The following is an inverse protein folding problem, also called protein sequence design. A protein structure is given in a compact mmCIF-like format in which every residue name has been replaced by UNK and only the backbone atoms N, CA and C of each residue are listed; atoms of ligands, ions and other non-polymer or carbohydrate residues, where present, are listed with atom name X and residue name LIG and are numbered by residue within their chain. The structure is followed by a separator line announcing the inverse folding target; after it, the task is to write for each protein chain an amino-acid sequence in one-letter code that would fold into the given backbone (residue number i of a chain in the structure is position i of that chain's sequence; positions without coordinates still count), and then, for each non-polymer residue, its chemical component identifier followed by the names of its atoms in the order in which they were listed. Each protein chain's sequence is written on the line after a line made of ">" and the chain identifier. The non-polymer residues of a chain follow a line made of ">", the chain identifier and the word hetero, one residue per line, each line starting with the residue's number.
data_IF_960341406722
#
_entry.id   IF_960341406722
#
_cell.length_a   1.000
_cell.length_b   1.000
_cell.length_c   1.000
_cell.angle_alpha   90.00
_cell.angle_beta   90.00
_cell.angle_gamma   90.00
#
_symmetry.space_group_name_H-M   'P 1'
#
loop_
_entity.id
_entity.type
_entity.pdbx_description
1 polymer ?
#
# COMPACT_ATOMS: atom_id res chain seq x y z
N UNK A 1 -0.49 3.27 16.69
CA UNK A 1 -0.53 4.37 15.28
C UNK A 1 -1.71 5.29 15.57
N UNK A 2 -3.12 4.90 16.37
CA UNK A 2 -4.24 6.29 16.20
C UNK A 2 -3.64 7.98 16.24
N UNK A 3 -2.57 7.97 17.17
CA UNK A 3 -1.95 9.40 17.37
C UNK A 3 -1.66 10.11 16.66
N UNK A 4 -1.04 9.19 15.49
CA UNK A 4 -0.74 9.67 14.02
C UNK A 4 -1.92 10.09 13.26
N UNK A 5 -2.40 9.29 13.02
CA UNK A 5 -4.03 9.42 11.99
C UNK A 5 -4.79 10.67 12.86
N UNK A 6 -4.67 11.07 14.11
CA UNK A 6 -5.02 11.91 14.73
C UNK A 6 -4.05 13.89 14.78
N UNK A 7 -2.78 13.25 14.61
CA UNK A 7 -2.05 14.65 14.02
C UNK A 7 -1.96 15.16 12.92
N UNK A 8 -2.48 13.93 11.82
CA UNK A 8 -2.12 14.04 10.55
C UNK A 8 -3.64 14.44 10.35
N UNK A 9 -4.90 14.03 10.74
CA UNK A 9 -5.79 15.25 10.94
C UNK A 9 -5.77 16.35 11.02
N UNK A 10 -5.29 16.81 12.25
CA UNK A 10 -5.32 17.93 13.08
C UNK A 10 -4.33 18.85 12.00
N UNK A 11 -3.51 18.12 11.46
CA UNK A 11 -2.57 18.98 10.64
C UNK A 11 -3.22 19.19 9.22
N UNK A 12 -3.87 18.24 8.57
CA UNK A 12 -4.87 18.60 7.57
C UNK A 12 -5.80 19.68 7.33
N UNK A 13 -6.81 19.62 8.56
CA UNK A 13 -7.77 20.51 8.86
C UNK A 13 -7.02 21.85 8.86
N UNK A 14 -6.05 21.86 9.76
CA UNK A 14 -5.21 23.02 10.00
C UNK A 14 -4.97 24.17 8.92
N UNK A 15 -4.33 23.27 7.51
CA UNK A 15 -3.95 23.64 6.31
C UNK A 15 -5.01 24.13 5.22
N UNK A 16 -6.31 23.57 5.60
CA UNK A 16 -7.22 23.92 4.83
C UNK A 16 -7.78 25.58 4.82
N UNK A 17 -7.22 25.95 6.72
CA UNK A 17 -7.80 27.49 6.68
C UNK A 17 -6.53 28.27 6.66
N UNK A 18 -5.11 27.27 6.94
CA UNK A 18 -3.72 28.21 6.28
C UNK A 18 -2.64 27.03 5.81
N UNK A 19 -2.97 27.33 4.54
CA UNK A 19 -1.87 25.95 3.64
C UNK A 19 -0.77 26.36 3.90
N UNK A 20 -0.27 26.92 4.58
CA UNK A 20 1.42 27.08 5.06
C UNK A 20 1.97 26.51 6.11
N UNK A 21 2.96 25.46 6.08
CA UNK A 21 3.32 24.88 6.92
C UNK A 21 4.88 25.54 6.97
N UNK A 22 5.93 25.12 8.48
CA UNK A 22 7.22 25.60 8.72
C UNK A 22 7.87 24.49 8.98
N UNK A 23 8.87 24.24 7.92
CA UNK A 23 9.56 23.53 7.75
C UNK A 23 11.36 23.67 7.56
N UNK A 24 12.12 23.07 8.71
CA UNK A 24 13.35 23.61 8.68
C UNK A 24 13.60 25.31 8.60
N UNK A 25 13.03 26.11 9.53
CA UNK A 25 12.29 27.63 9.77
C UNK A 25 12.19 27.89 8.96
N UNK A 26 11.96 27.57 7.11
CA UNK A 26 11.22 27.83 6.26
C UNK A 26 9.57 27.82 6.44
N UNK A 27 8.98 29.01 5.60
CA UNK A 27 7.26 28.70 5.36
C UNK A 27 7.17 28.32 4.02
N UNK A 28 7.11 27.48 3.79
CA UNK A 28 5.88 26.71 2.48
C UNK A 28 4.78 26.31 2.68
N UNK A 29 4.19 25.96 1.12
CA UNK A 29 2.73 25.35 1.05
C UNK A 29 3.21 24.01 1.37
N UNK A 30 2.26 23.52 2.75
CA UNK A 30 2.13 21.75 2.93
C UNK A 30 2.41 21.11 1.40
N UNK A 31 3.10 19.97 1.42
CA UNK A 31 3.01 19.04 0.60
C UNK A 31 2.51 17.27 1.28
N UNK A 32 2.63 16.82 -0.23
CA UNK A 32 2.31 15.40 0.87
C UNK A 32 2.96 14.76 1.49
N UNK A 33 4.72 14.92 1.47
CA UNK A 33 5.53 13.93 2.47
C UNK A 33 5.87 14.70 3.71
N UNK A 34 5.56 15.85 3.96
CA UNK A 34 4.59 16.40 5.47
C UNK A 34 3.55 15.76 5.59
N UNK A 35 2.78 15.37 5.44
CA UNK A 35 1.67 14.57 5.95
C UNK A 35 1.90 12.73 6.45
N UNK A 36 3.00 12.62 5.75
CA UNK A 36 4.14 11.38 5.67
C UNK A 36 4.88 11.36 6.92
N UNK A 37 5.88 12.50 6.81
CA UNK A 37 6.68 13.00 7.52
C UNK A 37 5.72 12.33 9.59
N UNK A 38 5.03 13.05 9.72
CA UNK A 38 3.51 12.84 10.75
C UNK A 38 3.48 11.35 10.63
N UNK A 39 3.06 10.87 10.06
CA UNK A 39 2.84 9.03 10.17
C UNK A 39 4.30 8.53 10.61
N UNK A 40 5.14 8.59 9.73
CA UNK A 40 6.28 8.25 9.81
C UNK A 40 7.33 8.57 11.42
N UNK A 41 7.42 9.71 11.47
CA UNK A 41 7.58 10.09 13.40
C UNK A 41 7.40 9.29 14.41
N UNK A 42 5.69 8.83 14.31
CA UNK A 42 4.99 8.17 15.04
C UNK A 42 5.97 7.13 15.19
N UNK A 43 5.68 6.04 13.69
CA UNK A 43 5.73 4.53 12.96
C UNK A 43 7.31 4.75 13.63
N UNK A 44 8.20 5.51 13.51
CA UNK A 44 9.67 5.29 14.45
C UNK A 44 9.60 5.48 15.80
N UNK A 45 8.59 5.83 16.80
CA UNK A 45 8.83 5.62 18.28
C UNK A 45 8.08 4.75 18.56
N UNK A 46 7.06 4.31 17.57
CA UNK A 46 6.07 3.14 18.39
C UNK A 46 6.98 1.48 18.26
N UNK A 47 7.63 1.99 17.72
CA UNK A 47 8.80 0.26 17.13
C UNK A 47 10.16 0.82 16.70
N UNK A 48 11.16 0.77 17.87
CA UNK A 48 12.15 1.54 17.38
C UNK A 48 13.09 0.52 16.92
N UNK A 49 13.07 -0.59 17.53
CA UNK A 49 13.72 -1.57 17.01
C UNK A 49 13.75 -1.88 15.24
N UNK A 50 12.24 -1.48 14.49
CA UNK A 50 13.11 -1.48 12.94
C UNK A 50 12.78 -0.12 12.27
N UNK A 51 13.99 0.51 12.21
CA UNK A 51 14.53 1.81 11.94
C UNK A 51 13.19 1.92 10.50
N UNK A 52 12.53 2.96 10.11
CA UNK A 52 11.79 3.54 8.88
C UNK A 52 12.59 4.82 8.49
N UNK A 53 13.17 4.38 7.33
CA UNK A 53 13.82 5.52 6.84
C UNK A 53 13.04 6.23 5.37
N UNK A 54 13.68 7.01 4.98
CA UNK A 54 13.17 7.29 3.67
C UNK A 54 13.74 6.72 2.53
N UNK A 55 13.76 6.10 1.56
CA UNK A 55 14.99 5.70 0.19
C UNK A 55 15.86 6.67 -0.29
N UNK A 56 14.76 8.25 -0.59
CA UNK A 56 15.43 9.48 -1.13
C UNK A 56 16.44 10.14 -0.25
N UNK A 57 16.10 9.79 0.72
CA UNK A 57 17.27 9.99 2.57
C UNK A 57 18.19 8.84 2.23
N UNK A 58 18.69 7.87 1.71
CA UNK A 58 19.63 6.56 1.74
C UNK A 58 20.92 7.19 1.05
N UNK A 59 21.97 6.79 1.04
CA UNK A 59 23.09 6.88 0.58
C UNK A 59 23.25 5.99 -0.88
N UNK A 60 23.54 6.64 -1.81
CA UNK A 60 23.06 6.36 -2.93
C UNK A 60 23.78 5.01 -3.90
N UNK A 61 24.79 4.38 -2.61
CA UNK A 61 25.38 3.13 -2.89
C UNK A 61 24.75 1.92 -1.82
N UNK A 62 23.56 2.21 -1.24
CA UNK A 62 22.79 1.54 -1.21
C UNK A 62 21.52 1.18 -1.71
N UNK A 63 21.05 1.90 -2.46
CA UNK A 63 19.88 2.19 -3.18
C UNK A 63 20.37 0.92 -4.27
N UNK A 64 21.57 1.70 -5.31
CA UNK A 64 22.13 1.13 -6.39
C UNK A 64 22.95 -0.46 -6.13
N UNK A 65 22.47 -1.16 -4.70
CA UNK A 65 23.32 -2.15 -4.24
C UNK A 65 21.51 -3.11 -5.06
N UNK A 66 20.63 -2.67 -5.38
CA UNK A 66 19.39 -3.06 -5.05
C UNK A 66 18.72 -3.43 -3.28
N UNK A 67 18.54 -2.32 -3.01
CA UNK A 67 17.51 -2.33 -1.72
C UNK A 67 16.14 -2.66 -1.78
N UNK A 68 15.84 -3.96 -1.88
CA UNK A 68 14.84 -4.11 -2.24
C UNK A 68 13.66 -4.79 -0.69
N UNK A 69 12.36 -4.63 -0.53
CA UNK A 69 11.80 -5.00 0.32
C UNK A 69 11.01 -6.45 -0.32
N UNK A 70 11.74 -7.66 -0.19
CA UNK A 70 11.03 -8.84 -0.40
C UNK A 70 10.53 -9.50 0.42
N UNK A 71 9.06 -9.29 0.02
CA UNK A 71 7.66 -10.34 0.52
C UNK A 71 7.90 -11.97 -0.24
N UNK A 72 8.53 -12.35 0.72
CA UNK A 72 8.50 -14.08 0.29
C UNK A 72 7.20 -14.42 0.64
N UNK A 73 6.11 -14.72 -0.60
CA UNK A 73 5.37 -15.42 -0.56
C UNK A 73 5.01 -16.86 -0.56
N UNK A 74 5.77 -17.51 -0.95
CA UNK A 74 6.67 -18.81 -0.68
C UNK A 74 8.06 -19.23 -0.94
N UNK A 75 8.62 -19.70 0.13
CA UNK A 75 10.02 -19.77 0.50
C UNK A 75 10.51 -21.29 0.36
N UNK A 76 10.40 -22.23 -0.56
CA UNK A 76 10.43 -23.54 -0.38
C UNK A 76 8.91 -24.07 0.08
N UNK A 77 8.58 -25.36 1.60
CA UNK A 77 7.38 -25.46 1.96
C UNK A 77 6.79 -24.27 2.99
N UNK A 78 7.52 -23.11 3.08
CA UNK A 78 6.99 -21.80 3.76
C UNK A 78 6.24 -21.62 3.37
N UNK A 79 4.87 -21.66 3.23
CA UNK A 79 3.74 -20.88 2.60
C UNK A 79 3.53 -19.67 3.45
N UNK A 80 3.33 -18.11 2.98
CA UNK A 80 2.82 -17.22 3.62
C UNK A 80 1.66 -16.94 3.75
N UNK A 81 0.61 -17.63 4.59
CA UNK A 81 -0.43 -17.33 4.25
C UNK A 81 -1.46 -16.33 4.95
N UNK A 82 -0.64 -15.51 5.09
CA UNK A 82 -0.94 -13.99 5.15
C UNK A 82 -1.42 -13.71 3.73
N UNK A 83 -0.99 -13.80 2.66
CA UNK A 83 -1.03 -13.66 1.23
C UNK A 83 -1.56 -14.72 0.71
N UNK A 84 -2.26 -15.62 1.65
CA UNK A 84 -2.54 -17.06 0.69
C UNK A 84 -3.87 -16.30 -0.48
N UNK A 85 -4.67 -15.39 0.09
CA UNK A 85 -6.30 -14.53 -0.69
C UNK A 85 -5.75 -14.25 -1.83
N UNK A 86 -4.47 -13.73 -2.07
CA UNK A 86 -4.09 -12.83 -2.71
C UNK A 86 -3.23 -13.83 -3.62
N UNK A 87 -3.24 -14.95 -4.11
CA UNK A 87 -2.31 -16.21 -4.43
C UNK A 87 -3.09 -16.33 -6.33
N UNK A 88 -4.25 -16.23 -6.40
CA UNK A 88 -5.02 -16.12 -7.50
C UNK A 88 -5.09 -14.89 -8.17
N UNK A 89 -5.16 -13.73 -7.53
CA UNK A 89 -4.88 -12.53 -8.43
C UNK A 89 -3.12 -12.16 -8.64
N UNK A 90 -2.30 -12.82 -7.80
CA UNK A 90 -1.26 -12.85 -8.42
C UNK A 90 -0.96 -13.56 -9.31
N UNK A 91 -1.57 -14.78 -9.34
CA UNK A 91 -1.13 -15.49 -10.48
C UNK A 91 -1.35 -14.82 -12.04
N UNK A 92 -2.65 -14.84 -11.95
CA UNK A 92 -3.31 -13.81 -12.95
C UNK A 92 -3.08 -12.88 -13.50
N UNK A 93 -2.40 -11.82 -12.43
CA UNK A 93 -1.37 -10.90 -13.27
C UNK A 93 -0.19 -11.09 -13.89
N UNK A 94 0.63 -12.51 -13.11
CA UNK A 94 1.89 -12.78 -13.34
C UNK A 94 1.82 -13.12 -15.26
N UNK A 95 0.30 -13.85 -15.29
CA UNK A 95 -0.05 -14.39 -17.08
C UNK A 95 -0.12 -13.29 -17.74
N UNK A 96 -1.04 -11.91 -17.45
CA UNK A 96 -1.48 -10.97 -17.81
C UNK A 96 0.25 -10.20 -18.28
N UNK A 97 0.75 -10.23 -17.40
CA UNK A 97 2.30 -9.44 -17.56
C UNK A 97 3.63 -10.22 -18.85
N UNK A 98 3.23 -11.72 -18.77
CA UNK A 98 3.73 -12.38 -19.46
C UNK A 98 3.22 -12.32 -20.76
N UNK A 99 1.90 -12.56 -21.04
CA UNK A 99 0.73 -11.55 -22.51
C UNK A 99 1.19 -10.67 -22.75
N UNK A 100 1.52 -9.43 -22.17
CA UNK A 100 1.98 -8.13 -22.65
C UNK A 100 3.01 -7.89 -23.10
N UNK A 101 4.48 -8.77 -22.42
CA UNK A 101 5.36 -9.01 -23.09
C UNK A 101 5.89 -10.06 -24.26
N UNK A 102 5.10 -11.22 -24.17
CA UNK A 102 5.04 -11.69 -25.59
C UNK A 102 4.53 -11.04 -26.84
N UNK A 103 3.46 -10.21 -26.33
CA UNK A 103 2.90 -9.49 -27.58
C UNK A 103 3.50 -8.26 -28.07
N UNK A 104 4.49 -7.84 -27.32
CA UNK A 104 4.97 -7.09 -27.48
C UNK A 104 6.62 -7.26 -28.49
N UNK A 105 6.98 -8.65 -28.41
CA UNK A 105 8.48 -9.19 -28.24
C UNK A 105 8.28 -10.12 -29.36
N UNK A 106 6.96 -11.24 -29.16
CA UNK A 106 7.37 -12.15 -29.97
C UNK A 106 5.67 -12.30 -29.94
N UNK A 107 4.90 -11.33 -31.39
CA UNK A 107 3.66 -11.62 -31.52
C UNK A 107 3.72 -13.09 -32.10
N UNK A 108 3.97 -13.76 -33.15
CA UNK A 108 3.82 -15.01 -33.63
C UNK A 108 3.72 -16.38 -32.64
N UNK A 109 4.33 -16.30 -31.52
CA UNK A 109 4.39 -17.50 -30.34
C UNK A 109 3.54 -16.90 -29.53
N UNK A 110 2.49 -15.70 -29.54
CA UNK A 110 1.73 -15.20 -28.60
C UNK A 110 0.57 -16.37 -27.91
N UNK A 111 0.10 -16.93 -29.20
CA UNK A 111 -0.90 -18.18 -29.32
C UNK A 111 -0.58 -19.32 -28.58
N UNK A 112 0.38 -19.51 -28.33
CA UNK A 112 0.94 -21.01 -27.94
C UNK A 112 1.35 -20.43 -26.28
N UNK A 113 1.73 -19.09 -25.89
CA UNK A 113 1.84 -19.00 -24.98
C UNK A 113 0.96 -19.01 -23.92
N UNK A 114 -0.48 -18.27 -25.00
CA UNK A 114 -1.64 -18.11 -24.05
C UNK A 114 -2.14 -19.39 -24.08
N UNK A 115 -2.20 -20.60 -24.68
CA UNK A 115 -2.52 -21.88 -24.63
C UNK A 115 -1.75 -22.48 -23.78
N UNK A 116 -0.27 -22.48 -23.08
CA UNK A 116 0.07 -23.01 -21.83
C UNK A 116 -0.36 -21.99 -20.52
N UNK A 117 -0.44 -20.79 -20.77
CA UNK A 117 -0.85 -20.10 -20.05
C UNK A 117 -2.11 -20.45 -19.18
N UNK A 118 -3.20 -21.04 -20.27
CA UNK A 118 -4.38 -21.20 -19.94
C UNK A 118 -4.71 -22.61 -18.85
N UNK A 119 -3.37 -23.35 -18.91
CA UNK A 119 -3.16 -24.39 -18.20
C UNK A 119 -2.51 -24.53 -16.67
N UNK A 120 -1.95 -23.25 -16.92
CA UNK A 120 -1.13 -22.67 -15.34
C UNK A 120 -2.39 -22.16 -14.34
N UNK A 121 -2.31 -23.60 -13.32
CA UNK A 121 -3.25 -23.20 -11.75
C UNK A 121 -2.15 -22.86 -10.33
N UNK A 122 -0.67 -22.84 -10.96
CA UNK A 122 0.13 -23.00 -9.56
C UNK A 122 1.04 -22.05 -10.18
N UNK A 123 1.56 -21.23 -9.64
CA UNK A 123 3.14 -20.17 -9.36
C UNK A 123 4.45 -21.31 -9.79
N UNK A 124 4.69 -22.43 -9.48
CA UNK A 124 5.40 -23.15 -9.67
C UNK A 124 5.28 -23.87 -11.46
N UNK A 125 4.13 -23.97 -11.79
CA UNK A 125 3.82 -24.37 -13.56
C UNK A 125 4.79 -22.75 -14.60
N UNK A 126 4.39 -21.92 -13.51
CA UNK A 126 5.09 -21.07 -15.02
C UNK A 126 6.65 -21.16 -14.99
N UNK A 127 7.30 -21.19 -14.76
CA UNK A 127 9.01 -21.17 -14.57
C UNK A 127 9.21 -22.30 -15.38
N UNK A 128 8.97 -23.19 -15.22
CA UNK A 128 8.87 -24.74 -16.65
C UNK A 128 8.39 -23.65 -17.64
N UNK A 129 7.44 -23.28 -18.11
CA UNK A 129 6.77 -22.83 -19.28
C UNK A 129 7.14 -21.61 -19.48
N UNK A 130 8.01 -21.11 -19.03
CA UNK A 130 9.02 -19.76 -19.36
C UNK A 130 10.16 -20.32 -20.08
N UNK A 131 10.47 -21.64 -19.69
CA UNK A 131 12.10 -21.85 -19.86
C UNK A 131 11.51 -22.26 -21.49
N UNK A 132 10.35 -23.15 -21.79
CA UNK A 132 10.38 -23.46 -23.19
C UNK A 132 9.91 -22.09 -24.37
N UNK A 133 9.66 -21.49 -23.74
CA UNK A 133 9.38 -20.13 -24.74
C UNK A 133 11.05 -18.69 -24.43
N UNK A 134 11.76 -18.92 -23.33
CA UNK A 134 12.65 -18.29 -23.14
C UNK A 134 14.30 -19.37 -22.76
N UNK A 135 14.77 -19.47 -23.64
CA UNK A 135 16.01 -20.55 -22.70
C UNK A 135 17.24 -20.00 -22.08
N UNK A 136 16.62 -18.58 -21.91
CA UNK A 136 17.65 -17.44 -20.78
C UNK A 136 17.44 -17.39 -19.49
N UNK A 137 15.75 -18.36 -19.66
CA UNK A 137 15.38 -18.44 -17.64
C UNK A 137 15.30 -19.17 -17.39
N UNK A 138 17.12 -19.36 -17.11
CA UNK A 138 17.77 -20.57 -16.06
C UNK A 138 17.16 -20.76 -14.80
N UNK A 139 17.14 -19.61 -13.68
CA UNK A 139 17.39 -19.89 -12.06
C UNK A 139 16.23 -19.40 -11.62
N UNK A 140 15.40 -18.62 -12.38
CA UNK A 140 14.20 -17.75 -12.32
C UNK A 140 13.82 -16.88 -13.49
N UNK A 141 12.34 -15.92 -13.08
CA UNK A 141 12.37 -14.69 -13.97
C UNK A 141 11.52 -13.40 -13.02
N UNK A 142 11.41 -12.39 -13.37
CA UNK A 142 11.03 -11.77 -12.74
C UNK A 142 10.08 -10.67 -14.00
N UNK A 143 8.76 -10.05 -13.10
CA UNK A 143 7.59 -9.69 -13.65
C UNK A 143 7.17 -8.23 -12.56
N UNK A 144 7.14 -7.09 -13.35
CA UNK A 144 7.11 -5.38 -12.49
C UNK A 144 5.72 -5.10 -12.84
N UNK A 145 4.97 -4.22 -12.18
CA UNK A 145 3.58 -3.89 -12.12
C UNK A 145 4.21 -2.59 -12.60
N UNK A 146 2.91 -2.36 -14.09
CA UNK A 146 3.13 -0.69 -14.14
C UNK A 146 2.21 0.26 -13.47
N UNK A 147 2.30 1.70 -13.19
CA UNK A 147 2.16 2.52 -12.47
C UNK A 147 2.07 3.53 -13.29
N UNK A 148 0.64 4.11 -13.94
CA UNK A 148 0.71 5.31 -14.80
C UNK A 148 0.94 6.66 -14.42
N UNK A 149 1.44 7.02 -15.13
CA UNK A 149 2.27 8.65 -14.60
C UNK A 149 0.61 9.53 -14.52
N UNK A 150 0.18 10.26 -13.53
CA UNK A 150 -0.36 11.50 -13.09
C UNK A 150 0.03 12.62 -14.02
N UNK A 151 1.79 13.15 -14.53
CA UNK A 151 2.14 14.11 -14.90
C UNK A 151 2.39 13.82 -16.73
N UNK A 152 2.68 12.92 -16.96
CA UNK A 152 3.33 12.67 -17.87
C UNK A 152 2.13 11.41 -18.80
N UNK A 153 1.60 11.70 -19.50
CA UNK A 153 0.51 11.15 -20.13
C UNK A 153 0.76 9.96 -21.18
N UNK A 154 0.09 8.84 -20.86
CA UNK A 154 0.80 7.55 -21.36
C UNK A 154 1.50 6.83 -20.65
N UNK A 155 2.95 7.96 -20.10
CA UNK A 155 4.22 7.19 -19.36
C UNK A 155 3.27 6.26 -17.99
N UNK A 156 4.17 4.87 -18.25
CA UNK A 156 4.01 4.05 -16.68
C UNK A 156 5.27 4.29 -16.33
N UNK A 157 5.64 3.71 -15.13
CA UNK A 157 6.77 3.48 -14.08
C UNK A 157 6.58 2.22 -13.72
N UNK A 158 7.82 1.39 -13.11
CA UNK A 158 7.58 0.25 -12.49
C UNK A 158 7.04 0.23 -11.00
N UNK A 159 6.19 -0.18 -10.48
CA UNK A 159 6.03 -0.32 -9.22
C UNK A 159 6.16 -1.58 -8.59
N UNK A 160 6.09 -2.21 -7.92
CA UNK A 160 5.96 -3.72 -7.24
C UNK A 160 6.64 -4.80 -7.73
N UNK A 161 7.40 -5.66 -7.37
CA UNK A 161 8.41 -6.52 -8.57
C UNK A 161 8.04 -7.91 -8.19
N UNK A 162 7.22 -8.68 -9.35
CA UNK A 162 7.54 -10.22 -8.64
C UNK A 162 8.78 -11.04 -9.20
N UNK A 163 9.40 -11.85 -8.12
CA UNK A 163 10.46 -12.67 -8.77
C UNK A 163 10.09 -14.28 -8.31
N UNK A 164 9.61 -15.31 -9.38
CA UNK A 164 9.86 -16.47 -9.34
C UNK A 164 11.26 -17.26 -9.66
N UNK A 165 11.37 -17.74 -8.72
CA UNK A 165 12.56 -18.73 -8.53
C UNK A 165 12.52 -19.99 -8.64
N UNK A 166 13.21 -20.96 -8.89
CA UNK A 166 12.62 -22.44 -9.06
C UNK A 166 13.48 -23.14 -7.70
N UNK A 167 12.45 -23.50 -6.95
CA UNK A 167 12.77 -25.35 -6.33
C UNK A 167 11.36 -25.62 -5.82
N UNK A 168 11.56 -26.87 -5.00
CA UNK A 168 10.20 -27.90 -5.45
C UNK A 168 8.97 -28.36 -4.67
N UNK A 169 7.80 -28.31 -5.22
CA UNK A 169 6.34 -29.25 -5.17
C UNK A 169 5.87 -28.85 -3.72
N UNK A 170 4.64 -28.97 -3.53
CA UNK A 170 3.40 -28.97 -4.20
C UNK A 170 2.14 -28.39 -3.84
N UNK A 171 1.49 -27.82 -4.06
CA UNK A 171 -0.03 -27.81 -3.30
C UNK A 171 -0.63 -26.68 -3.11
N UNK A 172 -1.78 -25.73 -2.79
CA UNK A 172 -3.24 -25.79 -3.03
C UNK A 172 -3.72 -24.49 -2.49
N UNK A 173 -4.98 -24.15 -2.30
CA UNK A 173 -6.11 -23.95 -3.37
C UNK A 173 -6.78 -22.15 -3.37
N UNK A 174 -7.71 -21.81 -4.48
CA UNK A 174 -8.98 -20.89 -4.27
C UNK A 174 -9.90 -20.66 -3.43
N UNK A 175 -10.20 -19.37 -2.98
CA UNK A 175 -10.71 -18.20 -3.84
C UNK A 175 -11.78 -17.39 -2.44
N UNK A 176 -12.69 -16.24 -2.64
CA UNK A 176 -13.07 -16.21 -4.18
C UNK A 176 -13.89 -14.25 -3.31
N UNK A 177 -14.23 -13.66 -4.20
CA UNK A 177 -15.16 -12.27 -4.09
C UNK A 177 -16.56 -11.69 -4.20
N UNK A 178 -17.30 -10.66 -3.25
CA UNK A 178 -18.82 -10.24 -3.54
C UNK A 178 -18.64 -8.76 -3.54
N UNK A 179 -20.08 -8.04 -4.53
CA UNK A 179 -20.09 -6.57 -4.81
C UNK A 179 -20.89 -5.48 -3.80
N UNK A 180 -20.99 -4.38 -3.88
CA UNK A 180 -21.27 -3.04 -3.55
C UNK A 180 -22.29 -2.01 -4.19
N UNK A 181 -22.51 -1.08 -3.33
CA UNK A 181 -23.32 0.36 -3.60
C UNK A 181 -22.67 0.90 -3.98
N UNK A 182 -23.16 2.50 -4.35
CA UNK A 182 -22.47 4.22 -4.24
C UNK A 182 -23.39 5.06 -3.66
N UNK A 183 -22.40 6.27 -3.17
CA UNK A 183 -22.74 7.41 -2.92
C UNK A 183 -22.04 8.31 -2.62
N UNK A 184 -22.63 9.99 -3.12
CA UNK A 184 -22.37 11.06 -2.53
C UNK A 184 -21.09 11.68 -3.40
N UNK A 185 -21.23 12.73 -4.27
CA UNK A 185 -20.08 12.96 -5.62
C UNK A 185 -18.75 14.05 -5.05
N UNK A 186 -19.33 14.91 -3.83
CA UNK A 186 -18.23 15.82 -3.84
C UNK A 186 -17.11 15.39 -2.20
N UNK A 187 -17.67 14.32 -1.79
CA UNK A 187 -16.74 13.92 -0.89
C UNK A 187 -16.32 12.16 -1.64
N UNK A 188 -16.86 12.23 -2.41
CA UNK A 188 -16.35 10.75 -3.28
C UNK A 188 -14.92 11.46 -3.89
N UNK A 189 -15.28 12.59 -4.46
CA UNK A 189 -13.89 13.34 -5.00
C UNK A 189 -12.90 13.50 -4.29
N UNK A 190 -12.95 14.22 -2.91
CA UNK A 190 -11.65 14.12 -2.43
C UNK A 190 -11.28 12.69 -1.68
N UNK A 191 -12.23 11.81 -1.88
CA UNK A 191 -12.16 10.51 -1.27
C UNK A 191 -10.97 9.49 -2.00
N UNK A 192 -11.61 9.68 -3.38
CA UNK A 192 -10.20 9.35 -4.59
C UNK A 192 -9.22 10.42 -4.48
N UNK A 193 -8.94 11.41 -4.67
CA UNK A 193 -7.91 12.07 -4.27
C UNK A 193 -7.04 11.27 -2.88
N UNK A 194 -7.63 11.30 -1.84
CA UNK A 194 -7.19 10.17 -0.97
C UNK A 194 -6.50 8.92 -0.94
N UNK A 195 -7.52 8.04 -1.63
CA UNK A 195 -6.91 7.23 -2.19
C UNK A 195 -6.13 6.57 -3.34
N UNK A 196 -5.97 7.59 -4.38
CA UNK A 196 -4.99 8.03 -5.20
C UNK A 196 -3.22 8.01 -4.72
N UNK A 197 -3.38 8.82 -4.15
CA UNK A 197 -2.44 9.46 -3.38
C UNK A 197 -1.87 8.13 -2.20
N UNK A 198 -2.29 7.47 -1.58
CA UNK A 198 -2.21 6.11 -1.07
C UNK A 198 -1.97 4.57 -2.24
N UNK A 199 -2.46 4.87 -3.38
CA UNK A 199 -2.31 3.95 -4.31
C UNK A 199 -0.76 4.08 -4.40
N UNK A 200 -0.58 5.36 -4.97
CA UNK A 200 0.74 5.27 -5.28
C UNK A 200 1.62 5.01 -4.71
N UNK A 201 1.73 5.75 -3.14
CA UNK A 201 2.71 5.54 -2.03
C UNK A 201 2.82 3.98 -1.73
N UNK A 202 1.32 3.29 -1.72
CA UNK A 202 2.07 1.44 -1.55
C UNK A 202 2.40 0.96 -3.09
N UNK A 203 2.25 1.79 -3.93
CA UNK A 203 3.32 0.89 -5.13
C UNK A 203 4.69 1.70 -5.30
N UNK A 204 5.01 2.48 -5.02
CA UNK A 204 5.92 2.96 -4.90
C UNK A 204 6.66 2.56 -3.66
N UNK A 205 6.61 2.32 -3.13
CA UNK A 205 7.22 1.40 -1.35
C UNK A 205 8.15 3.19 -0.85
N UNK A 206 7.97 4.11 -0.96
CA UNK A 206 9.55 5.10 -0.35
C UNK A 206 9.69 5.05 0.96
N UNK A 207 9.35 4.37 1.60
CA UNK A 207 9.95 3.82 2.85
C UNK A 207 10.68 2.53 3.15
N UNK A 208 12.10 2.30 3.80
CA UNK A 208 12.85 1.15 4.10
C UNK A 208 11.84 0.20 4.61
N UNK A 209 10.82 0.36 5.40
CA UNK A 209 9.83 -0.73 6.06
C UNK A 209 8.71 -0.03 6.46
N UNK A 210 7.45 -0.51 6.80
CA UNK A 210 6.03 0.04 7.08
C UNK A 210 5.25 0.53 6.18
N UNK A 211 5.51 0.73 5.16
CA UNK A 211 4.78 1.69 3.84
C UNK A 211 3.32 1.85 4.09
N UNK A 212 2.68 0.47 4.38
CA UNK A 212 1.27 0.06 4.35
C UNK A 212 0.52 0.52 5.83
N UNK A 213 1.42 0.36 6.93
CA UNK A 213 1.40 0.97 8.29
C UNK A 213 1.07 2.58 8.17
N UNK A 214 1.89 3.40 7.44
CA UNK A 214 2.15 4.95 7.30
C UNK A 214 1.26 5.02 6.65
N UNK A 215 0.80 4.26 5.21
CA UNK A 215 -0.18 5.57 4.37
C UNK A 215 -1.55 4.89 4.92
N UNK A 216 -1.99 3.74 5.76
CA UNK A 216 -2.99 3.78 6.56
C UNK A 216 -3.43 4.75 7.39
N UNK A 217 -2.15 5.01 7.93
CA UNK A 217 -2.43 5.77 9.20
C UNK A 217 -3.19 7.34 8.50
N UNK A 218 -2.60 7.60 7.13
CA UNK A 218 -2.26 9.00 6.57
C UNK A 218 -3.69 8.69 6.16
N UNK A 219 -4.30 8.00 5.35
CA UNK A 219 -6.12 7.45 4.60
C UNK A 219 -6.57 8.10 5.77
N UNK A 220 -6.87 7.29 7.01
CA UNK A 220 -7.50 7.72 8.10
C UNK A 220 -7.64 9.05 8.39
N UNK A 221 -6.60 9.72 8.61
CA UNK A 221 -6.67 10.99 9.12
C UNK A 221 -7.06 12.15 8.34
N UNK A 222 -6.62 11.55 6.58
CA UNK A 222 -7.46 12.70 5.56
C UNK A 222 -8.55 12.70 5.35
N UNK A 223 -9.40 11.18 5.53
CA UNK A 223 -10.97 11.02 5.66
C UNK A 223 -11.11 11.49 7.08
N UNK A 224 -10.94 11.68 8.34
CA UNK A 224 -10.98 12.27 9.45
C UNK A 224 -11.27 13.70 8.94
N UNK A 225 -9.80 14.58 8.68
CA UNK A 225 -10.09 15.96 8.11
C UNK A 225 -11.21 15.87 7.34
N UNK A 226 -11.73 15.38 6.01
CA UNK A 226 -12.96 15.60 5.64
C UNK A 226 -14.09 15.56 6.02
N UNK A 227 -14.12 15.59 7.31
CA UNK A 227 -15.53 15.18 7.81
C UNK A 227 -16.28 13.94 8.14
N UNK A 228 -15.08 12.73 7.61
CA UNK A 228 -15.77 11.55 7.22
C UNK A 228 -14.85 10.75 8.62
N UNK A 229 -16.00 9.98 8.48
CA UNK A 229 -14.78 8.54 9.70
C UNK A 229 -15.44 7.18 8.70
N UNK A 230 -13.92 6.14 9.24
CA UNK A 230 -14.37 4.87 8.29
C UNK A 230 -14.92 4.06 9.32
N UNK A 231 -16.18 3.67 9.46
CA UNK A 231 -17.12 2.68 10.15
C UNK A 231 -16.91 0.97 9.75
N UNK A 232 -16.82 0.88 8.34
CA UNK A 232 -16.61 0.04 8.06
C UNK A 232 -15.41 -0.83 8.18
N UNK A 233 -15.12 -2.09 8.26
CA UNK A 233 -13.70 -3.34 8.19
C UNK A 233 -13.57 -3.58 7.18
N UNK A 234 -12.03 -3.44 6.80
CA UNK A 234 -11.63 -4.42 5.74
C UNK A 234 -11.23 -5.99 5.74
N UNK A 235 -12.42 -6.63 4.77
CA UNK A 235 -12.55 -8.01 4.79
C UNK A 235 -11.91 -9.03 5.04
N UNK A 236 -11.79 -9.96 5.62
CA UNK A 236 -11.38 -11.10 6.53
C UNK A 236 -10.49 -11.59 4.81
N UNK A 237 -9.02 -11.65 5.00
CA UNK A 237 -8.13 -12.12 3.91
C UNK A 237 -7.58 -10.73 3.24
N UNK A 238 -8.46 -9.34 3.30
CA UNK A 238 -8.03 -8.72 2.33
C UNK A 238 -6.44 -7.78 2.87
N UNK A 239 -5.90 -7.19 2.22
CA UNK A 239 -4.80 -6.63 3.24
C UNK A 239 -5.19 -4.94 1.89
N UNK A 240 -4.99 -3.87 2.53
CA UNK A 240 -5.18 -2.50 2.00
C UNK A 240 -3.65 -2.10 1.09
N UNK A 241 -2.73 -2.78 0.99
CA UNK A 241 -1.37 -2.66 0.60
C UNK A 241 -1.33 -3.36 -0.96
N UNK A 242 -2.57 -4.77 -0.65
CA UNK A 242 -2.03 -5.65 -1.45
C UNK A 242 -3.31 -4.65 -2.70
N UNK A 243 -4.29 -4.64 -2.23
CA UNK A 243 -5.69 -4.32 -3.17
C UNK A 243 -4.49 -3.08 -4.00
N UNK A 244 -4.11 -2.17 -2.94
CA UNK A 244 -3.87 -1.41 -4.24
C UNK A 244 -2.57 -1.57 -5.20
N UNK A 245 -1.65 -2.90 -4.97
CA UNK A 245 -0.94 -3.47 -5.87
C UNK A 245 -1.23 -4.28 -6.82
N UNK A 246 -2.36 -4.92 -6.84
CA UNK A 246 -3.27 -5.54 -7.36
C UNK A 246 -4.24 -4.74 -8.29
N UNK A 247 -4.74 -3.67 -7.91
CA UNK A 247 -5.70 -3.43 -8.57
C UNK A 247 -4.63 -2.92 -10.16
N UNK A 248 -4.72 -2.42 -11.43
CA UNK A 248 -4.07 -1.71 -12.38
C UNK A 248 -4.62 -0.30 -12.31
N UNK A 249 -4.76 0.43 -11.46
CA UNK A 249 -5.26 2.09 -11.58
C UNK A 249 -5.98 2.73 -10.13
N UNK A 250 -5.59 3.37 -9.71
CA UNK A 250 -6.06 4.58 -9.02
C UNK A 250 -7.53 4.18 -8.79
N UNK A 251 -7.99 4.58 -9.64
CA UNK A 251 -9.61 4.65 -9.49
C UNK A 251 -10.51 3.30 -9.04
N UNK A 252 -9.66 1.94 -9.71
CA UNK A 252 -9.68 0.50 -9.64
C UNK A 252 -9.79 0.55 -8.01
N UNK A 253 -8.48 0.75 -7.59
CA UNK A 253 -8.25 0.84 -6.44
C UNK A 253 -9.20 1.35 -5.12
N UNK A 254 -9.55 2.60 -5.94
CA UNK A 254 -10.81 3.68 -4.95
C UNK A 254 -12.03 2.92 -5.09
N UNK A 255 -12.55 2.34 -6.06
CA UNK A 255 -13.73 1.60 -6.06
C UNK A 255 -13.69 0.60 -4.81
N UNK A 256 -12.49 -0.49 -5.02
CA UNK A 256 -12.59 -1.34 -4.51
C UNK A 256 -12.62 -1.04 -2.66
N UNK A 257 -11.62 -0.11 -2.02
CA UNK A 257 -11.71 0.76 -0.83
C UNK A 257 -12.87 1.16 -0.36
N UNK A 258 -13.18 2.37 -1.33
CA UNK A 258 -15.01 2.26 -0.65
C UNK A 258 -15.67 1.59 -0.51
N UNK A 259 -15.81 0.23 -1.22
CA UNK A 259 -16.62 -1.02 -0.82
C UNK A 259 -16.78 -1.55 0.89
N UNK A 260 -15.70 -1.18 1.36
CA UNK A 260 -15.23 -1.88 2.94
C UNK A 260 -15.20 -0.66 3.62
N UNK A 261 -14.98 0.86 3.42
CA UNK A 261 -14.66 2.17 4.36
C UNK A 261 -15.87 2.29 5.21
N UNK A 262 -17.16 2.43 4.34
CA UNK A 262 -18.96 2.70 4.63
C UNK A 262 -18.47 4.19 5.50
N UNK A 263 -18.43 4.70 4.81
CA UNK A 263 -17.99 6.46 5.27
C UNK A 263 -19.06 6.95 5.73
N UNK A 264 -18.61 7.30 7.32
CA UNK A 264 -19.96 8.32 8.15
C UNK A 264 -19.58 9.27 8.49
N UNK A 265 -20.48 10.92 8.46
CA UNK A 265 -20.30 11.47 8.83
C UNK A 265 -19.15 11.50 10.45
N UNK A 266 -18.16 12.37 10.84
CA UNK A 266 -17.39 12.35 11.42
C UNK A 266 -18.27 13.01 13.18
N UNK A 267 -18.10 12.28 13.64
CA UNK A 267 -18.22 12.84 15.46
C UNK A 267 -18.25 13.95 15.96
N UNK A 268 -18.66 15.31 16.15
CA UNK A 268 -18.26 17.01 16.63
C UNK A 268 -17.33 16.82 17.67
N UNK A 269 -17.57 15.85 18.74
CA UNK A 269 -16.32 15.72 19.71
C UNK A 269 -14.96 15.57 19.10
N UNK A 270 -14.61 15.09 18.31
CA UNK A 270 -12.92 14.80 17.67
C UNK A 270 -12.58 16.37 17.27
N UNK A 271 -14.07 17.47 17.15
CA UNK A 271 -13.33 18.42 17.45
C UNK A 271 -12.52 19.47 18.65
N UNK A 272 -13.27 19.03 19.76
CA UNK A 272 -12.45 19.09 20.97
C UNK A 272 -11.88 18.38 21.76
N UNK A 273 -10.73 17.23 20.78
CA UNK A 273 -9.79 16.95 21.25
C UNK A 273 -8.24 17.86 21.13
N UNK A 274 -7.58 18.02 22.22
CA UNK A 274 -6.32 18.63 22.39
C UNK A 274 -5.47 18.71 20.92
N UNK A 275 -4.76 19.35 20.52
CA UNK A 275 -3.80 19.14 19.42
C UNK A 275 -2.80 17.91 20.03
N UNK A 276 -2.92 17.07 19.06
CA UNK A 276 -1.36 16.14 19.71
C UNK A 276 0.28 16.45 19.42
N UNK A 277 0.28 17.42 18.45
CA UNK A 277 1.71 18.02 18.58
C UNK A 277 2.03 18.95 19.52
N UNK A 278 0.82 19.56 20.38
CA UNK A 278 1.39 20.37 21.45
C UNK A 278 1.51 19.52 22.37
N UNK A 279 0.66 18.44 22.53
CA UNK A 279 0.53 17.59 24.62
C UNK A 279 1.39 16.88 23.42
N UNK A 280 2.07 16.47 23.15
CA UNK A 280 3.53 15.37 23.01
C UNK A 280 4.47 16.13 21.80
N UNK A 281 5.23 17.56 22.38
CA UNK A 281 5.94 17.90 21.72
C UNK A 281 7.65 17.49 21.22
N UNK A 282 7.36 16.10 21.87
CA UNK A 282 8.75 15.66 22.81
C UNK A 282 8.83 14.11 22.15
N UNK A 283 10.15 13.29 22.34
CA UNK A 283 10.14 12.00 21.65
C UNK A 283 10.15 11.05 23.01
N UNK A 284 10.22 11.72 24.14
CA UNK A 284 10.09 11.14 25.53
C UNK A 284 8.87 11.43 25.71
N UNK A 285 8.08 12.90 25.32
CA UNK A 285 6.43 12.49 25.98
C UNK A 285 5.72 11.70 24.93
N UNK A 286 5.75 11.42 24.21
CA UNK A 286 5.76 10.39 22.90
C UNK A 286 5.65 8.86 23.10
N UNK A 287 7.07 8.73 24.04
CA UNK A 287 7.21 7.16 24.30
C UNK A 287 6.37 7.19 25.67
N UNK A 288 6.42 7.92 26.40
CA UNK A 288 5.71 8.02 27.69
C UNK A 288 4.17 7.50 27.57
N UNK A 289 3.15 8.21 26.51
CA UNK A 289 1.98 7.57 26.12
C UNK A 289 1.83 6.40 25.46
N UNK A 290 2.68 6.12 25.04
CA UNK A 290 2.50 4.96 24.13
C UNK A 290 3.09 3.74 25.11
N UNK A 291 3.54 3.87 26.68
CA UNK A 291 3.60 3.09 27.32
C UNK A 291 2.38 2.86 28.66
N UNK A 292 1.63 4.21 28.73
CA UNK A 292 0.67 4.14 28.94
C UNK A 292 -0.52 2.97 29.54
N UNK A 293 -0.53 2.62 30.54
CA UNK A 293 -2.00 1.46 30.46
C UNK A 293 -3.39 2.28 30.35
N UNK A 294 -3.87 1.71 29.29
CA UNK A 294 -5.39 2.46 29.05
C UNK A 294 -6.68 1.26 29.89
N UNK A 295 -6.14 0.40 30.30
CA UNK A 295 -7.04 -0.81 30.80
C UNK A 295 -8.17 0.04 31.50
N UNK A 296 -7.81 1.18 32.57
CA UNK A 296 -8.70 1.87 33.17
C UNK A 296 -9.57 3.25 32.70
N UNK A 297 -9.17 3.25 31.34
CA UNK A 297 -9.77 4.71 30.69
C UNK A 297 -10.70 4.04 29.13
N UNK A 298 -10.14 2.72 28.88
CA UNK A 298 -11.06 1.89 27.41
C UNK A 298 -11.59 1.23 28.00
N UNK A 299 -13.18 1.52 27.74
CA UNK A 299 -14.08 0.37 28.53
C UNK A 299 -13.98 -1.25 27.71
N UNK A 300 -13.62 -2.12 27.86
CA UNK A 300 -13.23 -3.52 27.33
C UNK A 300 -14.34 -3.68 26.65
N UNK A 301 -14.54 -3.42 25.81
CA UNK A 301 -15.62 -4.24 24.46
C UNK A 301 -15.76 -5.56 24.82
N UNK A 302 -16.57 -6.15 25.21
CA UNK A 302 -16.77 -7.89 25.08
C UNK A 302 -17.44 -8.35 23.40
#
# INVERSE_FOLDING_TARGET
>A
MGLATLEVMQAMHRTWSNSKVRVNGKTRQMQWRDMFDIAVKWRRIADPDQPVLWLDQMPARSLSRGFNNHINLIRGQIINIRYLAYFDNILDFIKDRILVYHGAYNPRGLLEVRQALENVNKVEDLLPIMKQFNSKTRDGFTVNSKVPSMKDLGKEYDGFTITITGDSRDADDRGADAAVPVRDRDADAVCNLILSLVYYFCNLMPLSRGSSVVAYSVVMGALMASGKEVVGRIPKGKLVDFEAMTTPSPESFSKTAKNWMNLMSLPVWYQSLPSVAETFPSSRTMIEVLNTDSSSHCPKKS
#
